data_IF_596835496851
#
_entry.id   IF_596835496851
#
_cell.length_a   1.000
_cell.length_b   1.000
_cell.length_c   1.000
_cell.angle_alpha   90.00
_cell.angle_beta   90.00
_cell.angle_gamma   90.00
#
_symmetry.space_group_name_H-M   'P 1'
#
loop_
_entity.id
_entity.type
_entity.pdbx_description
1 polymer ?
#
# COMPACT_ATOMS: atom_id res chain seq x y z
N UNK A 1 -7.97 10.46 3.45
CA UNK A 1 -6.48 10.45 2.67
C UNK A 1 -6.56 9.70 1.52
N UNK A 2 -6.08 9.49 0.96
CA UNK A 2 -6.16 8.31 -0.17
C UNK A 2 -5.16 6.94 -0.18
N UNK A 3 -5.54 6.11 -0.67
CA UNK A 3 -4.66 4.80 -0.39
C UNK A 3 -3.13 4.99 -0.14
N UNK A 4 -2.44 5.75 -1.40
CA UNK A 4 -1.29 6.29 -1.46
C UNK A 4 -0.44 6.45 -0.06
N UNK A 5 -0.97 7.25 0.58
CA UNK A 5 -0.68 7.70 2.09
C UNK A 5 -0.71 7.26 2.93
N UNK A 6 -1.81 6.48 2.79
CA UNK A 6 -1.74 5.17 3.87
C UNK A 6 -0.49 4.05 3.75
N UNK A 7 -0.64 4.01 2.22
CA UNK A 7 0.47 2.70 1.49
C UNK A 7 1.78 3.33 2.19
N UNK A 8 1.80 4.45 2.20
CA UNK A 8 3.60 5.23 2.55
C UNK A 8 3.56 5.28 3.85
N UNK A 9 2.75 5.48 5.09
CA UNK A 9 2.68 5.28 6.17
C UNK A 9 2.75 3.67 6.59
N UNK A 10 2.41 2.63 5.96
CA UNK A 10 2.13 1.16 6.33
C UNK A 10 3.72 1.05 5.78
N UNK A 11 4.15 1.03 5.01
CA UNK A 11 6.02 0.95 4.27
C UNK A 11 6.74 1.62 5.39
N UNK A 12 6.74 2.64 6.06
CA UNK A 12 7.69 3.18 6.84
C UNK A 12 7.43 2.67 8.00
N UNK A 13 6.12 2.01 8.67
CA UNK A 13 5.58 1.55 9.72
C UNK A 13 6.19 0.12 10.31
N UNK A 14 6.00 -0.46 8.73
CA UNK A 14 6.69 -2.15 8.78
C UNK A 14 8.47 -2.15 8.53
N UNK A 15 8.90 -0.80 8.16
CA UNK A 15 10.26 -0.41 8.09
C UNK A 15 10.44 -1.52 5.95
N UNK A 16 9.27 -1.31 5.75
CA UNK A 16 9.61 -1.79 4.56
C UNK A 16 9.68 -1.11 3.30
N UNK A 17 10.50 -1.29 2.19
CA UNK A 17 10.51 -0.64 1.20
C UNK A 17 9.24 -1.42 -0.01
N UNK A 18 9.56 -0.72 -1.25
CA UNK A 18 8.47 -0.97 -2.39
C UNK A 18 8.55 -2.43 -2.78
N UNK A 19 10.16 -2.50 -2.79
CA UNK A 19 10.20 -3.99 -3.44
C UNK A 19 9.41 -5.46 -2.75
N UNK A 20 9.65 -4.90 -1.49
CA UNK A 20 9.18 -6.22 -0.09
C UNK A 20 7.72 -6.11 -0.80
N UNK A 21 7.28 -5.61 -0.96
CA UNK A 21 5.63 -6.10 -1.33
C UNK A 21 5.26 -6.38 -2.72
N UNK A 22 5.97 -6.50 -3.45
CA UNK A 22 6.00 -6.80 -4.90
C UNK A 22 5.48 -8.29 -4.96
N UNK A 23 5.35 -8.61 -6.27
CA UNK A 23 5.03 -10.51 -6.48
C UNK A 23 3.32 -10.60 -7.16
N UNK A 24 2.87 -11.48 -7.45
CA UNK A 24 1.43 -11.80 -7.89
C UNK A 24 1.20 -10.94 -9.23
N UNK A 25 0.37 -10.02 -9.01
CA UNK A 25 -0.08 -9.23 -10.08
C UNK A 25 0.18 -7.60 -9.93
N UNK A 26 0.92 -7.60 -8.68
CA UNK A 26 1.65 -6.28 -8.29
C UNK A 26 3.35 -6.13 -8.44
N UNK A 27 3.11 -5.42 -9.30
CA UNK A 27 4.83 -5.39 -9.48
C UNK A 27 5.15 -3.65 -8.93
N UNK A 28 6.58 -3.79 -9.06
CA UNK A 28 7.35 -2.27 -8.67
C UNK A 28 6.70 -1.28 -9.31
N UNK A 29 6.44 -0.89 -10.58
CA UNK A 29 6.07 -0.25 -11.77
C UNK A 29 4.57 0.47 -11.00
N UNK A 30 3.63 -0.89 -10.42
CA UNK A 30 2.28 -0.37 -10.35
C UNK A 30 2.56 0.33 -8.66
N UNK A 31 2.89 -0.66 -7.90
CA UNK A 31 3.33 0.75 -6.59
C UNK A 31 3.78 2.00 -6.64
N UNK A 32 4.88 2.04 -7.53
CA UNK A 32 5.59 3.62 -8.01
C UNK A 32 4.42 4.43 -8.27
N UNK A 33 4.03 3.95 -9.39
CA UNK A 33 2.62 5.00 -9.71
C UNK A 33 1.91 5.32 -9.11
N UNK A 34 1.20 4.56 -7.78
CA UNK A 34 0.53 4.48 -6.86
C UNK A 34 0.72 5.49 -5.72
N UNK A 35 1.95 5.44 -5.29
CA UNK A 35 3.02 6.65 -4.57
C UNK A 35 2.72 8.17 -5.07
N UNK A 36 3.41 7.74 -6.17
CA UNK A 36 3.64 9.09 -7.08
C UNK A 36 2.28 10.09 -7.50
N UNK A 37 0.97 9.30 -7.16
CA UNK A 37 -0.09 9.81 -7.43
C UNK A 37 -0.71 9.81 -9.12
N UNK A 38 0.26 8.79 -10.00
CA UNK A 38 0.41 8.48 -11.11
C UNK A 38 -1.13 7.49 -11.75
N UNK A 39 -1.17 6.58 -10.46
CA UNK A 39 -2.86 6.46 -10.28
C UNK A 39 -3.35 6.52 -8.95
N UNK A 40 -4.27 6.93 -8.97
CA UNK A 40 -5.08 7.28 -8.21
C UNK A 40 -5.38 6.51 -6.91
N UNK A 41 -5.98 5.30 -7.24
CA UNK A 41 -6.61 4.03 -6.52
C UNK A 41 -6.17 2.80 -6.94
N UNK A 42 -6.01 1.79 -5.93
CA UNK A 42 -6.11 0.17 -6.69
C UNK A 42 -7.40 0.01 -7.09
N UNK A 43 -7.39 -1.42 -7.56
CA UNK A 43 -8.43 -1.90 -7.28
C UNK A 43 -8.61 -2.63 -6.39
N UNK A 44 -10.02 -3.34 -6.01
CA UNK A 44 -10.41 -3.42 -4.63
C UNK A 44 -9.47 -5.30 -4.19
N UNK A 45 -9.13 -5.97 -5.61
CA UNK A 45 -8.33 -6.80 -5.25
C UNK A 45 -6.60 -7.05 -5.29
N UNK A 46 -6.54 -5.95 -5.56
CA UNK A 46 -5.02 -5.42 -5.26
C UNK A 46 -4.58 -4.66 -4.19
N UNK A 47 -5.36 -4.08 -3.68
CA UNK A 47 -5.56 -3.60 -2.50
C UNK A 47 -5.49 -4.61 -1.47
N UNK A 48 -6.57 -5.49 -1.32
CA UNK A 48 -5.86 -6.61 -0.76
C UNK A 48 -4.60 -7.26 -0.71
N UNK A 49 -4.18 -7.65 -1.54
CA UNK A 49 -3.03 -8.25 -2.00
C UNK A 49 -2.14 -7.49 -1.44
N UNK A 50 -2.06 -6.04 -1.40
CA UNK A 50 -0.93 -4.94 -0.58
C UNK A 50 -0.80 -5.55 0.37
N UNK A 51 -1.93 -5.50 1.03
CA UNK A 51 -2.21 -4.90 2.51
C UNK A 51 -2.01 -6.80 3.29
N UNK A 52 -2.15 -7.42 2.67
CA UNK A 52 -1.67 -8.98 3.01
C UNK A 52 -0.26 -9.03 2.97
N UNK A 53 0.16 -8.25 2.07
CA UNK A 53 1.94 -8.29 1.98
C UNK A 53 2.66 -7.39 2.65
N UNK A 54 2.23 -6.47 3.38
CA UNK A 54 2.21 -5.44 4.54
C UNK A 54 2.35 -6.10 5.81
N UNK A 55 1.74 -7.12 5.65
CA UNK A 55 1.86 -8.46 6.80
C UNK A 55 1.08 -7.79 7.83
N UNK A 56 -0.01 -6.68 7.60
CA UNK A 56 -1.29 -6.01 8.61
C UNK A 56 -2.41 -6.10 7.99
N UNK A 57 -3.52 -6.31 9.13
CA UNK A 57 -5.15 -6.48 8.84
C UNK A 57 -5.48 -5.06 8.21
N UNK A 58 -6.46 -5.04 7.30
CA UNK A 58 -7.04 -4.15 6.74
C UNK A 58 -7.91 -2.65 8.13
N UNK A 59 -7.85 -3.26 8.99
CA UNK A 59 -8.32 -2.45 10.43
C UNK A 59 -7.01 -1.60 10.78
N UNK A 60 -5.37 -2.45 10.65
CA UNK A 60 -4.21 -1.87 11.16
C UNK A 60 -4.41 -0.51 9.86
N UNK A 61 -4.30 -0.92 8.60
CA UNK A 61 -4.06 -0.30 7.21
C UNK A 61 -5.26 1.15 7.21
N UNK A 62 -6.43 0.75 7.59
CA UNK A 62 -7.13 2.06 7.64
C UNK A 62 -6.85 2.79 8.88
N UNK A 63 -6.24 2.77 10.12
CA UNK A 63 -6.30 3.32 11.40
C UNK A 63 -5.01 4.17 10.70
N UNK A 64 -4.26 3.88 9.42
CA UNK A 64 -2.96 4.58 9.29
C UNK A 64 -3.20 5.71 8.39
N UNK A 65 -4.40 5.48 7.68
CA UNK A 65 -4.94 6.42 6.84
C UNK A 65 -6.10 7.76 7.90
N UNK A 66 -6.17 7.07 8.88
CA UNK A 66 -7.43 8.10 9.84
C UNK A 66 -5.73 8.50 11.03
N UNK A 67 -4.46 8.50 11.20
CA UNK A 67 -3.78 9.04 12.04
C UNK A 67 -3.31 10.20 11.10
N UNK A 68 -3.73 11.38 10.85
CA UNK A 68 -2.85 12.84 10.83
C UNK A 68 -2.17 13.28 11.83
#
# INVERSE_FOLDING_TARGET
>A
MSFSTALAAALRHKGLREADIVGGDISSSYISRLLSGQLREPTWPKACEIVDRLGMSLEEFRSLSESD
#
